data_IF_348579347186
#
_entry.id   IF_348579347186
#
_cell.length_a   1.000
_cell.length_b   1.000
_cell.length_c   1.000
_cell.angle_alpha   90.00
_cell.angle_beta   90.00
_cell.angle_gamma   90.00
#
_symmetry.space_group_name_H-M   'P 1'
#
loop_
_entity.id
_entity.type
_entity.pdbx_description
1 polymer ?
#
# COMPACT_ATOMS: atom_id res chain seq x y z
N UNK A 1 5.24 56.26 -25.71
CA UNK A 1 5.10 54.66 -25.84
C UNK A 1 3.33 54.42 -26.36
N UNK A 2 3.64 53.79 -27.36
CA UNK A 2 2.54 53.58 -28.68
C UNK A 2 1.61 52.70 -28.13
N UNK A 3 0.68 53.10 -28.40
CA UNK A 3 -0.86 52.26 -27.77
C UNK A 3 -0.63 50.90 -28.94
N UNK A 4 0.47 50.53 -29.64
CA UNK A 4 0.09 49.25 -30.29
C UNK A 4 1.32 47.96 -29.23
N UNK A 5 2.38 49.00 -28.32
CA UNK A 5 3.53 48.49 -27.40
C UNK A 5 2.67 48.33 -26.52
N UNK A 6 1.44 49.19 -25.88
CA UNK A 6 0.77 48.36 -24.62
C UNK A 6 -0.39 47.45 -24.58
N UNK A 7 -0.70 47.43 -25.60
CA UNK A 7 -1.75 46.28 -25.96
C UNK A 7 -1.27 44.96 -26.46
N UNK A 8 0.01 44.70 -27.01
CA UNK A 8 1.19 43.98 -26.88
C UNK A 8 1.11 43.38 -25.89
N UNK A 9 1.79 44.17 -25.17
CA UNK A 9 2.31 43.94 -23.59
C UNK A 9 1.26 42.89 -22.79
N UNK A 10 -0.30 43.69 -23.26
CA UNK A 10 -1.49 43.24 -22.20
C UNK A 10 -1.88 41.92 -22.79
N UNK A 11 -1.65 41.71 -24.15
CA UNK A 11 -1.82 40.36 -24.86
C UNK A 11 -0.97 39.41 -24.21
N UNK A 12 0.24 39.83 -23.89
CA UNK A 12 1.01 38.68 -23.74
C UNK A 12 0.67 38.28 -22.12
N UNK A 13 0.68 39.31 -21.28
CA UNK A 13 0.15 39.03 -19.74
C UNK A 13 -1.14 38.05 -19.64
N UNK A 14 -2.09 38.70 -19.79
CA UNK A 14 -3.35 37.80 -19.81
C UNK A 14 -2.93 36.18 -20.26
N UNK A 15 -2.48 36.56 -21.64
CA UNK A 15 -1.90 34.94 -22.28
C UNK A 15 -0.81 33.55 -21.03
N UNK A 16 -0.07 34.58 -20.55
CA UNK A 16 0.79 33.60 -19.59
C UNK A 16 -0.31 33.58 -18.60
N UNK A 17 -1.02 34.35 -17.79
CA UNK A 17 -2.25 34.23 -16.53
C UNK A 17 -2.98 33.03 -16.93
N UNK A 18 -3.64 32.73 -18.33
CA UNK A 18 -4.11 31.80 -18.88
C UNK A 18 -3.69 30.52 -19.10
N UNK A 19 -2.39 30.88 -19.32
CA UNK A 19 -1.10 29.60 -18.74
C UNK A 19 -1.46 28.92 -17.86
N UNK A 20 -0.98 29.78 -17.02
CA UNK A 20 -0.89 29.54 -15.64
C UNK A 20 -1.84 29.08 -14.92
N UNK A 21 -3.07 29.23 -15.42
CA UNK A 21 -4.59 28.82 -14.67
C UNK A 21 -4.40 27.22 -14.95
N UNK A 22 -4.03 26.50 -16.30
CA UNK A 22 -4.13 25.39 -16.63
C UNK A 22 -3.55 24.79 -16.34
N UNK A 23 -2.37 25.23 -15.65
CA UNK A 23 -1.71 24.03 -14.46
C UNK A 23 -2.14 23.95 -13.52
N UNK A 24 -2.74 22.91 -12.98
CA UNK A 24 -3.62 22.56 -11.53
C UNK A 24 -2.54 22.11 -10.96
N UNK A 25 -2.08 23.00 -9.88
CA UNK A 25 -0.82 22.71 -8.67
C UNK A 25 -1.01 21.07 -8.21
N UNK A 26 -2.12 20.73 -8.48
CA UNK A 26 -2.51 19.46 -7.84
C UNK A 26 -2.01 18.07 -8.44
N UNK A 27 -1.50 18.53 -9.90
CA UNK A 27 -0.99 17.38 -10.66
C UNK A 27 0.59 16.99 -10.36
N UNK A 28 1.45 17.97 -9.53
CA UNK A 28 2.56 17.86 -8.80
C UNK A 28 2.92 17.56 -7.55
N UNK A 29 3.22 16.26 -7.48
CA UNK A 29 4.14 16.12 -5.85
C UNK A 29 5.09 16.54 -5.29
N UNK A 30 5.60 16.71 -4.54
CA UNK A 30 6.89 16.56 -4.14
C UNK A 30 7.11 15.71 -3.16
N UNK A 31 7.34 14.51 -3.57
CA UNK A 31 8.31 13.68 -2.84
C UNK A 31 9.48 13.56 -2.00
N UNK A 32 9.28 13.93 -0.98
CA UNK A 32 9.97 13.80 0.42
C UNK A 32 10.55 12.98 1.01
N UNK A 33 9.79 11.54 1.67
CA UNK A 33 10.29 10.28 1.69
C UNK A 33 10.87 9.67 1.12
N UNK A 34 11.51 8.36 1.82
CA UNK A 34 12.56 6.78 0.87
C UNK A 34 11.99 5.72 0.36
N UNK A 35 10.49 5.79 0.38
CA UNK A 35 9.51 4.65 0.11
C UNK A 35 9.55 4.58 -1.64
N UNK A 36 10.23 6.25 -2.46
CA UNK A 36 10.39 5.92 -3.92
C UNK A 36 11.04 7.11 -3.60
N UNK A 37 11.82 7.49 -5.06
CA UNK A 37 12.97 8.35 -5.27
C UNK A 37 12.65 9.35 -4.62
N UNK A 38 12.95 10.41 -3.75
CA UNK A 38 12.95 11.60 -3.28
C UNK A 38 12.69 12.46 -4.78
N UNK A 39 11.87 14.16 -4.89
CA UNK A 39 11.94 14.31 -6.09
C UNK A 39 10.13 14.77 -6.25
N UNK A 40 10.56 15.56 -7.68
CA UNK A 40 9.01 15.72 -7.64
C UNK A 40 8.39 15.03 -9.75
N UNK A 41 7.45 14.69 -9.38
CA UNK A 41 6.25 13.77 -9.50
C UNK A 41 5.51 14.81 -10.78
N UNK A 42 4.88 14.30 -11.62
CA UNK A 42 3.59 14.73 -12.30
C UNK A 42 2.88 13.68 -11.84
N UNK A 43 1.58 13.79 -11.91
CA UNK A 43 0.50 13.02 -12.10
C UNK A 43 -0.77 13.07 -12.64
N UNK A 44 -0.60 12.21 -13.93
CA UNK A 44 -1.67 12.30 -15.02
C UNK A 44 -2.46 11.29 -14.09
N UNK A 45 -3.69 11.82 -14.13
CA UNK A 45 -5.23 11.45 -14.00
C UNK A 45 -6.14 10.58 -15.04
N UNK A 46 -5.37 11.03 -15.90
CA UNK A 46 -6.12 10.10 -16.93
C UNK A 46 -5.36 8.72 -17.69
N UNK A 47 -4.54 8.42 -16.97
CA UNK A 47 -3.78 7.23 -17.22
C UNK A 47 -4.56 6.16 -16.99
N UNK A 48 -4.51 5.14 -17.75
CA UNK A 48 -5.17 3.65 -17.19
C UNK A 48 -3.79 3.49 -16.15
N UNK A 49 -4.27 2.51 -15.16
CA UNK A 49 -3.62 2.06 -14.20
C UNK A 49 -3.06 0.46 -14.74
N UNK A 50 -1.81 0.23 -14.16
CA UNK A 50 -1.86 -1.72 -14.72
C UNK A 50 -1.13 -1.87 -13.44
N UNK A 51 -0.61 -2.87 -13.36
CA UNK A 51 0.46 -3.69 -12.14
C UNK A 51 1.60 -3.04 -12.43
N UNK A 52 2.68 -2.99 -11.77
CA UNK A 52 3.75 -2.01 -11.60
C UNK A 52 4.02 -0.33 -11.62
N UNK A 53 3.01 0.32 -12.19
CA UNK A 53 2.49 1.74 -12.26
C UNK A 53 2.94 2.05 -10.71
N UNK A 54 3.59 3.02 -10.81
CA UNK A 54 3.55 3.70 -9.48
C UNK A 54 2.55 5.11 -9.33
N UNK A 55 1.69 5.42 -8.56
CA UNK A 55 0.72 5.88 -8.16
C UNK A 55 0.37 6.54 -6.97
N UNK A 56 -0.09 8.07 -7.33
CA UNK A 56 -0.59 8.87 -6.49
C UNK A 56 -1.81 8.50 -5.51
N UNK A 57 -2.03 8.26 -4.41
CA UNK A 57 -3.12 7.81 -3.37
C UNK A 57 -2.95 8.49 -2.22
N UNK A 58 -4.43 8.55 -1.98
CA UNK A 58 -5.06 9.00 -1.12
C UNK A 58 -5.61 7.76 0.33
N UNK A 59 -4.70 7.73 0.65
CA UNK A 59 -5.40 6.69 2.05
C UNK A 59 -6.51 7.68 2.57
N UNK A 60 -7.44 6.00 3.44
CA UNK A 60 -8.42 6.05 3.91
C UNK A 60 -8.34 7.32 5.17
N UNK A 61 -9.38 7.76 5.77
CA UNK A 61 -9.23 8.97 7.10
C UNK A 61 -8.86 8.05 8.41
N UNK A 62 -9.13 6.83 8.53
CA UNK A 62 -8.41 5.77 9.04
C UNK A 62 -6.97 5.56 9.28
N UNK A 63 -6.49 5.20 8.26
CA UNK A 63 -4.77 5.53 7.49
C UNK A 63 -4.34 6.49 7.75
N UNK A 64 -4.73 7.56 6.95
CA UNK A 64 -4.34 9.34 7.43
C UNK A 64 -4.25 9.74 8.49
N UNK A 65 -4.83 9.27 9.81
CA UNK A 65 -5.40 9.60 11.10
C UNK A 65 -3.64 8.54 11.75
N UNK A 66 -3.90 7.40 11.42
CA UNK A 66 -2.25 6.89 11.68
C UNK A 66 -1.32 7.10 11.34
N UNK A 67 -1.31 7.37 9.82
CA UNK A 67 0.61 7.96 9.41
C UNK A 67 0.79 9.33 9.89
N UNK A 68 -0.21 10.01 10.27
CA UNK A 68 -0.23 11.89 10.80
C UNK A 68 -0.05 10.99 12.58
N UNK A 69 -0.73 10.70 13.22
CA UNK A 69 -0.52 10.25 14.36
C UNK A 69 0.89 9.42 14.90
N UNK A 70 1.64 9.14 13.88
CA UNK A 70 2.71 8.15 14.22
C UNK A 70 4.15 8.82 13.48
N UNK A 71 3.39 10.18 12.94
CA UNK A 71 4.50 11.03 12.53
C UNK A 71 5.46 10.22 11.22
N UNK A 72 4.64 9.62 10.17
CA UNK A 72 4.93 9.42 9.57
C UNK A 72 4.87 10.40 7.56
N UNK A 73 3.73 10.88 8.05
CA UNK A 73 3.37 11.59 6.55
C UNK A 73 1.93 12.63 7.36
N UNK A 74 1.98 13.74 6.71
CA UNK A 74 1.32 14.71 7.45
C UNK A 74 -0.14 14.63 6.25
N UNK A 75 -1.72 14.59 7.57
CA UNK A 75 -2.65 14.12 7.21
C UNK A 75 -3.14 14.54 6.00
N UNK A 76 -2.89 15.54 5.23
CA UNK A 76 -3.49 15.97 3.59
C UNK A 76 -2.20 15.13 2.84
N UNK A 77 -1.58 14.55 2.82
CA UNK A 77 -0.35 14.09 2.07
C UNK A 77 -0.93 12.80 1.20
N UNK A 78 -0.42 13.01 -0.07
CA UNK A 78 -1.05 11.47 -1.05
C UNK A 78 0.77 10.93 -0.98
N UNK A 79 0.20 9.54 -0.62
CA UNK A 79 1.36 8.53 -0.80
C UNK A 79 1.55 8.13 -2.01
N UNK A 80 3.03 8.20 -2.57
CA UNK A 80 3.49 7.25 -3.78
C UNK A 80 3.67 5.59 -3.47
N UNK A 81 2.90 4.69 -3.92
CA UNK A 81 2.91 3.40 -4.21
C UNK A 81 2.88 2.76 -5.17
N UNK A 82 3.52 1.75 -5.56
CA UNK A 82 3.34 1.12 -6.87
C UNK A 82 2.25 0.36 -6.41
N UNK A 83 1.18 -0.13 -7.69
CA UNK A 83 0.26 -0.73 -8.11
C UNK A 83 0.81 -2.12 -8.39
N UNK A 84 0.73 -3.54 -6.78
CA UNK A 84 1.52 -4.43 -7.19
C UNK A 84 0.42 -5.33 -7.10
N UNK A 85 -1.09 -5.23 -6.72
CA UNK A 85 -1.91 -6.40 -7.68
C UNK A 85 -3.44 -5.67 -7.95
N UNK A 86 -4.22 -6.14 -9.00
CA UNK A 86 -5.08 -5.74 -9.47
C UNK A 86 -6.23 -6.09 -9.28
N UNK A 87 -8.24 -6.62 -9.89
CA UNK A 87 -8.56 -7.47 -9.80
C UNK A 87 -8.22 -8.71 -10.77
N UNK A 88 -8.76 -9.54 -9.23
CA UNK A 88 -8.34 -11.30 -9.74
C UNK A 88 -7.36 -11.81 -9.16
N UNK A 89 -6.28 -10.91 -8.63
CA UNK A 89 -5.12 -11.28 -7.64
C UNK A 89 -5.32 -11.72 -6.87
N UNK A 90 -4.49 -12.46 -6.42
CA UNK A 90 -4.92 -13.06 -4.65
C UNK A 90 -3.57 -12.33 -3.74
N UNK A 91 -3.94 -12.08 -2.84
CA UNK A 91 -3.43 -11.62 -1.86
C UNK A 91 -3.08 -12.15 -0.73
N UNK A 92 -2.16 -12.51 -0.30
CA UNK A 92 -2.25 -13.71 1.37
C UNK A 92 -0.82 -13.09 2.34
N UNK A 93 -1.38 -12.91 3.43
CA UNK A 93 -0.65 -12.94 4.50
C UNK A 93 -0.78 -13.85 5.55
N UNK A 94 0.54 -14.14 5.60
CA UNK A 94 1.10 -15.10 7.01
C UNK A 94 2.30 -14.83 7.69
N UNK A 95 1.45 -14.16 8.86
CA UNK A 95 2.42 -13.54 9.86
C UNK A 95 3.16 -12.29 9.52
N UNK A 96 4.09 -11.95 9.17
CA UNK A 96 4.94 -11.13 8.28
C UNK A 96 5.06 -11.10 6.55
N UNK A 97 5.31 -12.38 6.27
CA UNK A 97 5.08 -12.82 4.93
C UNK A 97 3.88 -12.25 4.07
N UNK A 98 4.21 -11.47 3.12
CA UNK A 98 3.04 -11.16 2.25
C UNK A 98 3.10 -11.85 0.57
N UNK A 99 2.41 -12.33 -0.01
CA UNK A 99 2.70 -12.68 -1.08
C UNK A 99 1.16 -12.54 -2.55
N UNK A 100 1.65 -12.59 -3.45
CA UNK A 100 0.93 -11.83 -4.40
C UNK A 100 1.10 -13.34 -5.33
N UNK A 101 -0.37 -13.66 -6.12
CA UNK A 101 -0.54 -15.28 -6.49
C UNK A 101 0.52 -16.03 -5.95
N UNK A 102 0.48 -16.60 -4.85
CA UNK A 102 1.26 -17.28 -3.86
C UNK A 102 2.75 -17.36 -4.19
N UNK A 103 3.28 -15.92 -4.88
CA UNK A 103 4.53 -15.52 -4.73
C UNK A 103 5.22 -14.33 -3.50
N UNK A 104 5.76 -14.97 -2.70
CA UNK A 104 6.18 -13.72 -1.75
C UNK A 104 7.34 -12.51 -2.13
N UNK A 105 6.41 -11.18 -1.94
CA UNK A 105 6.94 -10.11 -2.69
C UNK A 105 7.62 -9.75 -1.52
N UNK A 106 7.19 -9.45 -0.01
CA UNK A 106 7.50 -8.51 0.88
C UNK A 106 7.58 -9.06 2.26
N UNK A 107 8.04 -8.38 3.13
CA UNK A 107 8.47 -8.59 4.49
C UNK A 107 7.82 -7.74 5.55
N UNK A 108 6.38 -7.66 6.21
CA UNK A 108 5.92 -6.81 7.32
C UNK A 108 6.96 -6.72 8.76
N UNK A 109 7.09 -5.44 9.19
CA UNK A 109 7.70 -5.27 10.60
C UNK A 109 6.15 -5.85 11.04
N UNK A 110 6.34 -5.87 12.75
CA UNK A 110 5.48 -6.07 13.76
C UNK A 110 5.32 -4.63 14.67
N UNK A 111 6.71 -4.06 14.83
CA UNK A 111 6.57 -2.79 15.40
C UNK A 111 7.40 -1.79 14.80
N UNK A 112 7.30 -0.87 15.07
CA UNK A 112 7.94 0.82 14.35
C UNK A 112 9.32 1.06 15.22
N UNK A 113 9.85 2.14 14.67
CA UNK A 113 11.73 1.75 15.86
C UNK A 113 10.97 2.68 17.11
N UNK A 114 9.88 3.18 17.05
CA UNK A 114 9.35 3.35 18.96
C UNK A 114 8.85 2.46 19.50
N UNK A 115 9.24 1.46 19.27
CA UNK A 115 8.22 0.38 19.34
C UNK A 115 6.24 -0.09 19.41
N UNK A 116 5.94 0.63 18.60
CA UNK A 116 4.67 0.84 18.60
C UNK A 116 4.27 -0.14 17.74
N UNK A 117 2.91 -0.99 17.94
CA UNK A 117 2.41 -2.03 16.90
C UNK A 117 2.19 -1.39 15.68
N UNK A 118 2.67 -2.32 14.67
CA UNK A 118 2.32 -1.85 12.87
C UNK A 118 0.94 -2.24 13.30
N UNK A 119 0.04 -1.83 12.30
CA UNK A 119 -0.98 -2.33 11.82
C UNK A 119 -0.83 -3.54 11.04
N UNK A 120 -2.00 -5.16 11.40
CA UNK A 120 -1.66 -6.41 10.75
C UNK A 120 -2.80 -6.70 10.07
N UNK A 121 -2.96 -7.26 9.33
CA UNK A 121 -4.58 -8.31 8.24
C UNK A 121 -3.50 -10.01 8.19
N UNK A 122 -4.15 -11.21 8.56
CA UNK A 122 -3.94 -11.91 7.81
C UNK A 122 -4.66 -12.99 7.46
N UNK A 123 -4.62 -14.25 5.96
CA UNK A 123 -5.37 -14.68 5.39
C UNK A 123 -5.11 -14.38 4.02
N UNK A 124 -5.96 -15.35 3.21
CA UNK A 124 -5.76 -14.61 1.71
C UNK A 124 -6.98 -14.15 1.33
N UNK A 125 -7.09 -13.12 0.44
CA UNK A 125 -8.74 -12.58 -0.64
C UNK A 125 -7.90 -12.31 -1.31
N UNK A 126 -9.63 -12.91 -2.56
CA UNK A 126 -8.89 -11.96 -4.45
C UNK A 126 -9.56 -10.98 -4.24
N UNK A 127 -8.77 -10.04 -5.12
CA UNK A 127 -9.25 -8.78 -5.44
C UNK A 127 -10.47 -8.64 -5.96
N UNK A 128 -11.28 -7.45 -6.01
CA UNK A 128 -12.43 -7.85 -5.99
C UNK A 128 -12.32 -6.43 -7.64
N UNK A 129 -13.30 -6.26 -8.03
CA UNK A 129 -13.43 -5.23 -9.27
C UNK A 129 -12.99 -3.94 -8.14
N UNK A 130 -12.40 -2.99 -9.06
CA UNK A 130 -12.39 -1.35 -8.36
C UNK A 130 -11.53 -1.50 -7.05
N UNK A 131 -11.05 -2.97 -6.80
CA UNK A 131 -9.98 -3.24 -5.35
C UNK A 131 -8.35 -3.24 -5.97
N UNK A 132 -7.45 -2.62 -4.88
CA UNK A 132 -5.80 -2.46 -5.63
C UNK A 132 -5.01 -2.76 -4.28
N UNK A 133 -4.13 -3.49 -4.68
CA UNK A 133 -3.33 -3.73 -3.52
C UNK A 133 -1.72 -3.29 -4.23
N UNK A 134 -1.30 -2.52 -3.11
CA UNK A 134 -0.53 -1.25 -2.90
C UNK A 134 1.22 -1.50 -2.48
N UNK A 135 2.10 -1.68 -3.36
CA UNK A 135 3.01 -1.86 -2.17
C UNK A 135 4.61 -0.86 -3.01
N UNK A 136 5.88 -0.87 -1.83
CA UNK A 136 6.94 -0.34 -2.37
C UNK A 136 7.74 -1.47 -2.01
N UNK A 137 8.88 -1.29 -2.54
CA UNK A 137 10.16 -1.94 -2.33
C UNK A 137 10.74 -2.17 -1.04
N UNK A 138 11.16 -0.78 -0.48
CA UNK A 138 11.81 -0.17 0.79
C UNK A 138 11.04 -1.11 1.74
N UNK A 139 12.01 -1.55 2.19
CA UNK A 139 11.73 -2.34 3.83
C UNK A 139 10.64 -1.43 4.53
N UNK A 140 10.99 -0.47 4.93
CA UNK A 140 10.17 0.53 5.68
C UNK A 140 9.18 1.31 5.40
N UNK A 141 8.69 0.72 4.32
CA UNK A 141 7.92 1.51 3.37
C UNK A 141 6.21 0.76 4.15
N UNK A 142 5.04 2.42 4.67
CA UNK A 142 4.17 1.84 5.03
C UNK A 142 3.01 1.49 3.99
N UNK A 143 2.68 0.52 3.69
CA UNK A 143 1.78 0.07 2.58
C UNK A 143 0.84 -0.95 2.94
N UNK A 144 0.68 -1.65 1.72
CA UNK A 144 -0.62 -2.61 1.41
C UNK A 144 0.15 -3.74 2.32
N UNK A 145 1.07 -4.01 3.13
CA UNK A 145 1.43 -4.99 3.95
C UNK A 145 0.99 -4.71 5.48
N UNK A 146 0.62 -3.58 5.56
CA UNK A 146 0.19 -3.38 7.10
C UNK A 146 -1.19 -2.89 6.70
N UNK A 147 -1.93 -2.62 5.95
CA UNK A 147 -3.61 -1.90 5.57
C UNK A 147 -4.07 -2.77 4.35
N UNK A 148 -3.77 -3.77 3.87
CA UNK A 148 -4.20 -4.86 3.27
C UNK A 148 -4.84 -4.38 1.84
N UNK A 149 -5.86 -4.73 1.70
CA UNK A 149 -6.22 -4.03 0.24
C UNK A 149 -7.25 -2.58 0.36
N UNK A 150 -6.99 -1.97 -0.85
CA UNK A 150 -7.87 -0.76 -0.82
C UNK A 150 -8.49 -0.75 -1.98
N UNK A 151 -9.35 0.61 -1.76
CA UNK A 151 -10.19 1.33 -3.03
C UNK A 151 -9.62 1.60 -3.67
N UNK A 152 -9.25 1.39 -4.89
CA UNK A 152 -8.87 1.87 -6.56
C UNK A 152 -9.62 3.34 -6.52
N UNK A 153 -11.09 3.71 -6.29
CA UNK A 153 -11.30 5.24 -6.70
C UNK A 153 -10.42 5.90 -5.61
N UNK A 154 -9.67 5.73 -4.92
CA UNK A 154 -8.82 6.99 -4.03
C UNK A 154 -7.06 7.26 -4.68
N UNK A 155 -7.02 5.96 -5.65
CA UNK A 155 -5.82 6.74 -6.78
C UNK A 155 -6.26 7.89 -7.43
N UNK A 156 -5.59 8.64 -7.59
CA UNK A 156 -5.63 10.50 -7.94
C UNK A 156 -5.04 9.82 -9.76
N UNK A 157 -4.37 9.38 -9.78
CA UNK A 157 -3.27 9.72 -10.77
C UNK A 157 -2.02 8.26 -11.18
N UNK A 158 -1.90 7.74 -11.87
CA UNK A 158 -0.15 7.71 -12.55
C UNK A 158 0.93 8.54 -12.23
N UNK A 159 2.01 8.19 -11.15
CA UNK A 159 2.91 9.49 -11.18
C UNK A 159 3.86 9.14 -11.71
N UNK A 160 4.12 10.07 -12.44
CA UNK A 160 6.10 10.15 -13.52
C UNK A 160 7.01 10.76 -12.70
N UNK A 161 7.74 10.55 -12.39
CA UNK A 161 9.41 11.23 -12.26
C UNK A 161 10.00 11.99 -13.04
N UNK A 162 9.71 13.94 -12.61
CA UNK A 162 10.36 15.19 -13.81
C UNK A 162 11.17 15.06 -13.34
N UNK A 163 11.87 14.98 -12.05
CA UNK A 163 13.47 15.18 -11.48
C UNK A 163 13.43 14.06 -10.09
N UNK A 164 14.38 13.88 -9.86
CA UNK A 164 14.28 12.96 -8.82
C UNK A 164 16.23 12.97 -8.37
N UNK A 165 16.34 13.31 -6.65
CA UNK A 165 17.78 13.05 -6.29
C UNK A 165 17.64 11.79 -5.32
N UNK A 166 19.07 11.28 -5.08
CA UNK A 166 18.86 10.86 -4.34
C UNK A 166 19.16 9.39 -4.53
N UNK A 167 20.11 8.74 -3.92
CA UNK A 167 20.46 6.98 -4.83
C UNK A 167 19.50 6.40 -5.15
N UNK A 168 19.55 6.28 -6.52
CA UNK A 168 18.36 5.07 -6.85
C UNK A 168 19.07 3.32 -6.42
N UNK A 169 18.55 2.99 -5.16
CA UNK A 169 18.75 1.80 -4.84
C UNK A 169 18.45 0.78 -6.19
N UNK A 170 19.99 -0.32 -6.53
CA UNK A 170 19.53 -0.94 -7.52
C UNK A 170 18.41 -1.99 -7.28
N UNK A 171 18.33 -1.92 -5.94
CA UNK A 171 16.60 -2.51 -5.59
C UNK A 171 15.61 -2.28 -6.46
N UNK A 172 14.90 -0.55 -6.43
CA UNK A 172 13.92 -0.29 -7.17
C UNK A 172 13.97 -0.78 -8.34
N UNK A 173 14.73 -1.26 -9.41
CA UNK A 173 14.99 -1.84 -10.63
C UNK A 173 14.16 -3.39 -10.08
N UNK A 174 15.57 -3.96 -9.12
CA UNK A 174 15.21 -5.76 -9.29
C UNK A 174 13.35 -5.92 -9.02
N UNK A 175 12.73 -5.17 -7.69
CA UNK A 175 11.49 -5.33 -7.69
C UNK A 175 10.59 -5.62 -8.71
N UNK A 176 10.76 -4.06 -9.51
CA UNK A 176 9.74 -4.05 -10.68
C UNK A 176 9.86 -5.22 -11.44
N UNK A 177 11.22 -5.94 -11.79
CA UNK A 177 12.14 -7.28 -12.91
C UNK A 177 10.57 -8.56 -11.99
N UNK A 178 11.40 -8.39 -10.23
CA UNK A 178 11.08 -9.93 -9.35
C UNK A 178 9.28 -9.74 -9.88
N UNK A 179 8.86 -8.52 -9.78
CA UNK A 179 7.08 -9.12 -10.16
C UNK A 179 6.82 -9.82 -11.61
N UNK A 180 7.72 -8.78 -12.39
CA UNK A 180 7.35 -9.03 -14.07
C UNK A 180 8.00 -10.49 -14.39
N UNK A 181 8.97 -11.12 -13.49
CA UNK A 181 10.15 -12.18 -14.20
C UNK A 181 9.69 -13.35 -13.28
N UNK A 182 8.97 -13.31 -12.35
CA UNK A 182 8.39 -14.83 -11.61
C UNK A 182 9.96 -15.73 -10.90
N UNK A 183 11.23 -14.92 -11.09
CA UNK A 183 12.20 -15.84 -11.18
C UNK A 183 12.81 -15.61 -9.52
N UNK A 184 12.12 -16.15 -8.21
CA UNK A 184 12.90 -15.79 -6.68
C UNK A 184 13.45 -17.35 -6.23
N UNK A 185 14.38 -17.07 -5.55
CA UNK A 185 15.03 -18.49 -5.28
C UNK A 185 14.16 -18.72 -4.00
N UNK A 186 13.97 -20.14 -4.10
CA UNK A 186 13.49 -21.14 -2.93
C UNK A 186 12.04 -21.28 -2.75
N UNK A 187 11.33 -21.24 -4.04
CA UNK A 187 9.99 -21.54 -4.24
C UNK A 187 9.48 -22.48 -3.47
N UNK A 188 10.18 -23.85 -2.99
CA UNK A 188 9.44 -24.74 -2.45
C UNK A 188 9.28 -24.93 -1.35
N UNK A 189 10.07 -24.42 -0.28
CA UNK A 189 10.45 -24.19 1.47
C UNK A 189 9.18 -22.75 1.95
N UNK A 190 8.57 -22.35 0.73
CA UNK A 190 8.09 -20.42 0.42
C UNK A 190 6.37 -21.08 0.31
N UNK A 191 6.68 -21.70 -0.44
CA UNK A 191 5.12 -22.38 -0.99
C UNK A 191 4.89 -23.09 -0.10
N UNK A 192 5.04 -24.15 0.90
CA UNK A 192 5.07 -24.51 1.90
C UNK A 192 4.26 -24.04 3.01
N UNK A 193 4.61 -23.13 3.50
CA UNK A 193 4.13 -22.04 4.09
C UNK A 193 3.41 -21.58 4.26
N UNK A 194 3.05 -21.41 3.09
CA UNK A 194 1.82 -20.27 2.66
C UNK A 194 0.48 -21.18 2.27
N UNK A 195 0.99 -22.14 1.56
CA UNK A 195 -0.60 -23.46 2.28
C UNK A 195 -1.05 -23.36 3.50
N UNK A 196 0.04 -23.34 4.98
CA UNK A 196 -0.79 -23.35 5.97
C UNK A 196 -1.64 -22.31 6.66
N UNK A 197 -1.32 -21.11 5.94
CA UNK A 197 -2.81 -20.00 5.72
C UNK A 197 -3.46 -20.26 4.99
N UNK A 198 -4.06 -20.98 3.96
CA UNK A 198 -5.05 -20.69 2.79
C UNK A 198 -5.97 -21.48 3.75
N UNK A 199 -7.10 -21.12 4.07
CA UNK A 199 -8.71 -20.81 4.68
C UNK A 199 -8.95 -22.51 4.20
N UNK A 200 -8.68 -23.21 3.37
CA UNK A 200 -8.60 -24.70 2.40
C UNK A 200 -8.07 -25.40 3.63
N UNK A 201 -6.94 -25.32 3.89
CA UNK A 201 -6.02 -26.64 5.22
C UNK A 201 -7.17 -26.42 6.50
N UNK A 202 -7.63 -25.26 6.96
CA UNK A 202 -8.04 -25.33 8.15
C UNK A 202 -9.61 -25.99 8.17
N UNK A 203 -10.03 -26.67 7.51
CA UNK A 203 -10.96 -27.66 7.61
C UNK A 203 -10.68 -29.20 8.01
N UNK A 204 -9.54 -29.08 7.60
CA UNK A 204 -9.20 -30.61 8.28
C UNK A 204 -8.35 -30.98 9.90
N UNK A 205 -8.17 -29.56 10.55
CA UNK A 205 -7.91 -30.17 11.77
C UNK A 205 -9.45 -29.42 12.98
N UNK A 206 -9.40 -31.23 13.47
CA UNK A 206 -10.47 -30.96 14.40
C UNK A 206 -11.05 -30.30 15.11
N UNK A 207 -11.71 -29.35 15.11
CA UNK A 207 -12.27 -28.66 16.53
C UNK A 207 -11.53 -29.15 17.73
N UNK A 208 -10.80 -28.23 18.15
CA UNK A 208 -10.36 -27.99 19.83
C UNK A 208 -11.39 -26.40 20.22
N UNK A 209 -12.57 -27.19 20.96
CA UNK A 209 -13.04 -25.85 21.65
C UNK A 209 -12.00 -25.01 22.75
N UNK A 210 -11.48 -24.21 22.35
CA UNK A 210 -10.51 -23.76 23.18
C UNK A 210 -10.49 -22.43 22.67
N UNK A 211 -11.21 -21.56 23.08
CA UNK A 211 -11.39 -20.10 23.11
C UNK A 211 -10.40 -19.54 24.31
N UNK A 212 -9.07 -18.97 23.61
CA UNK A 212 -8.58 -18.58 24.76
C UNK A 212 -8.23 -16.51 24.38
N UNK A 213 -8.82 -16.17 25.32
CA UNK A 213 -8.58 -14.42 25.49
C UNK A 213 -7.12 -14.20 25.78
N UNK A 214 -6.54 -13.03 25.01
CA UNK A 214 -5.41 -12.51 25.53
C UNK A 214 -4.91 -11.76 26.62
N UNK A 215 -6.02 -11.97 27.49
CA UNK A 215 -5.47 -11.19 28.57
C UNK A 215 -4.47 -11.80 29.91
N UNK A 216 -3.73 -11.21 30.38
CA UNK A 216 -2.48 -12.19 31.44
C UNK A 216 -3.43 -12.07 32.56
N UNK A 217 -4.38 -12.30 33.12
CA UNK A 217 -5.17 -13.00 34.26
C UNK A 217 -6.38 -13.85 34.41
N UNK A 218 -7.45 -14.27 33.47
CA UNK A 218 -8.06 -15.04 33.20
C UNK A 218 -7.68 -16.60 32.79
N UNK A 219 -7.83 -17.08 33.88
CA UNK A 219 -7.89 -18.84 33.41
C UNK A 219 -8.42 -19.52 32.56
N UNK A 220 -8.27 -20.41 32.05
CA UNK A 220 -9.25 -21.00 31.02
C UNK A 220 -10.31 -22.46 32.01
N UNK A 221 -11.42 -21.96 31.90
CA UNK A 221 -12.85 -22.47 32.30
C UNK A 221 -13.25 -23.63 31.33
N UNK A 222 -13.81 -24.57 32.07
CA UNK A 222 -13.70 -25.74 31.37
C UNK A 222 -15.30 -25.67 31.48
N UNK A 223 -16.18 -25.33 30.14
CA UNK A 223 -17.34 -25.32 29.92
C UNK A 223 -18.35 -26.85 29.86
N UNK A 224 -17.48 -28.12 30.44
CA UNK A 224 -18.37 -29.03 30.42
C UNK A 224 -19.18 -29.39 32.12
N UNK A 225 -18.44 -28.36 33.28
CA UNK A 225 -19.30 -28.73 34.33
C UNK A 225 -20.90 -27.96 34.24
N UNK A 226 -21.39 -26.99 33.44
CA UNK A 226 -22.55 -26.22 33.50
C UNK A 226 -23.95 -27.12 33.48
N UNK A 227 -23.59 -28.62 32.88
CA UNK A 227 -24.93 -29.54 32.01
C UNK A 227 -25.38 -30.75 33.04
N UNK A 228 -25.16 -30.19 34.67
CA UNK A 228 -25.46 -31.15 34.90
C UNK A 228 -26.24 -30.76 36.75
N UNK A 229 -27.11 -29.88 36.39
CA UNK A 229 -28.23 -29.87 37.30
C UNK A 229 -29.52 -28.97 37.13
N UNK A 230 -30.09 -29.99 36.78
CA UNK A 230 -31.94 -29.74 36.78
C UNK A 230 -32.88 -31.54 37.48
N UNK A 231 -33.05 -31.77 38.54
CA UNK A 231 -34.22 -32.70 38.83
C UNK A 231 -35.20 -33.40 37.60
#
# INVERSE_FOLDING_TARGET
>A
MSRRTALLGMGCGLGLMVSASIINRSDFIWNRTESVPKGLYFVDRSARISTGDLVAFAPSDEVRHWLNDEGIVGADWPLLKHVAGLSGDEICRCDTQVSINGITSVDALKVTESGSALPAWQGCQTLKAGEVFLLNSHPLSVDGRYFGVQDGARIIGVARSIWTYGDRSAEDQATVKAIDSGTGMDSVSRRARLRECHPATLNSLSAHPFLCDPAPDSGCTDLQSAARLEP
#
